data_IF_119329117317
#
_entry.id   IF_119329117317
#
_cell.length_a   1.000
_cell.length_b   1.000
_cell.length_c   1.000
_cell.angle_alpha   90.00
_cell.angle_beta   90.00
_cell.angle_gamma   90.00
#
_symmetry.space_group_name_H-M   'P 1'
#
loop_
_entity.id
_entity.type
_entity.pdbx_description
1 polymer ?
#
# COMPACT_ATOMS: atom_id res chain seq x y z
N UNK A 1 49.56 56.62 52.30
CA UNK A 1 48.07 57.35 51.71
C UNK A 1 46.98 56.18 51.98
N UNK A 2 45.52 56.84 52.43
CA UNK A 2 44.85 56.34 52.87
C UNK A 2 43.67 55.14 52.20
N UNK A 3 42.74 54.41 52.75
CA UNK A 3 41.56 54.37 53.51
C UNK A 3 40.93 53.43 53.60
N UNK A 4 40.56 52.85 54.56
CA UNK A 4 38.73 52.89 55.32
C UNK A 4 38.46 52.36 54.72
N UNK A 5 37.11 51.62 55.21
CA UNK A 5 36.49 51.45 56.20
C UNK A 5 35.46 49.97 55.95
N UNK A 6 34.91 49.10 57.03
CA UNK A 6 33.50 49.39 57.62
C UNK A 6 32.53 49.08 57.00
N UNK A 7 31.64 48.63 56.84
CA UNK A 7 30.76 48.23 58.11
C UNK A 7 29.34 47.01 57.88
N UNK A 8 29.45 46.48 58.99
CA UNK A 8 28.07 45.27 59.79
C UNK A 8 26.95 45.78 58.59
N UNK A 9 26.24 44.13 58.75
CA UNK A 9 25.13 43.17 59.04
C UNK A 9 23.45 44.51 59.28
N UNK A 10 22.75 43.96 59.37
CA UNK A 10 22.07 42.44 59.02
C UNK A 10 20.79 42.57 58.42
N UNK A 11 19.92 41.70 57.63
CA UNK A 11 18.27 41.36 58.55
C UNK A 11 17.73 40.95 57.56
N UNK A 12 16.70 40.05 57.80
CA UNK A 12 15.73 39.04 57.80
C UNK A 12 15.03 39.25 56.32
N UNK A 13 14.51 37.84 55.44
CA UNK A 13 12.94 37.60 55.64
C UNK A 13 13.24 35.74 54.62
N UNK A 14 13.09 34.82 55.96
CA UNK A 14 11.65 34.34 55.69
C UNK A 14 10.99 34.05 54.73
N UNK A 15 10.63 32.43 54.70
CA UNK A 15 9.55 32.11 54.08
C UNK A 15 9.26 31.52 52.62
N UNK A 16 9.10 29.75 52.71
CA UNK A 16 8.57 29.01 51.92
C UNK A 16 8.90 28.56 50.11
N UNK A 17 9.72 27.37 50.66
CA UNK A 17 9.66 26.41 49.86
C UNK A 17 8.61 25.85 49.52
N UNK A 18 7.10 25.94 48.90
CA UNK A 18 5.75 25.35 49.28
C UNK A 18 6.31 23.84 47.85
N UNK A 19 5.71 22.92 48.53
CA UNK A 19 5.75 21.34 48.12
C UNK A 19 5.05 21.62 46.55
N UNK A 20 5.76 21.11 45.83
CA UNK A 20 4.88 20.10 44.77
C UNK A 20 5.81 19.42 43.73
N UNK A 21 5.09 18.32 44.71
CA UNK A 21 6.26 16.62 43.92
C UNK A 21 5.27 15.88 42.56
N UNK A 22 6.46 16.54 41.50
CA UNK A 22 6.85 16.41 40.30
C UNK A 22 5.61 14.86 39.88
N UNK A 23 4.48 15.05 39.27
CA UNK A 23 3.93 13.80 38.54
C UNK A 23 3.70 13.99 37.46
N UNK A 24 5.89 13.82 36.95
CA UNK A 24 6.14 14.04 35.24
C UNK A 24 5.85 12.83 34.64
N UNK A 25 6.02 11.74 35.37
CA UNK A 25 6.21 10.26 35.07
C UNK A 25 5.20 9.70 34.07
N UNK A 26 3.54 10.46 35.05
CA UNK A 26 2.39 9.25 34.14
C UNK A 26 1.79 9.41 32.15
N UNK A 27 2.56 10.93 31.75
CA UNK A 27 1.83 10.94 30.81
C UNK A 27 2.25 9.60 29.56
N UNK A 28 4.09 9.74 29.82
CA UNK A 28 4.74 8.43 28.96
C UNK A 28 4.06 6.93 28.76
N UNK A 29 3.42 6.59 30.26
CA UNK A 29 3.54 5.50 30.50
C UNK A 29 1.46 4.80 30.49
N UNK A 30 0.82 5.69 30.13
CA UNK A 30 -0.41 5.53 29.61
C UNK A 30 -0.64 5.77 28.27
N UNK A 31 0.09 6.39 27.20
CA UNK A 31 0.45 5.90 26.10
C UNK A 31 1.07 4.65 25.36
N UNK A 32 1.69 4.70 25.91
CA UNK A 32 2.48 2.69 25.75
C UNK A 32 1.42 2.12 26.25
N UNK A 33 1.09 2.27 27.47
CA UNK A 33 -0.14 0.86 28.03
C UNK A 33 -1.44 0.83 26.93
N UNK A 34 -1.68 1.83 26.27
CA UNK A 34 -2.72 2.18 25.11
C UNK A 34 -1.98 1.47 23.83
N UNK A 35 -0.71 1.88 23.48
CA UNK A 35 -0.25 1.38 21.89
C UNK A 35 -0.25 -0.78 22.27
N UNK A 36 -0.08 -1.36 23.35
CA UNK A 36 -0.03 -2.33 24.14
C UNK A 36 -1.34 -3.24 23.89
N UNK A 37 -2.63 -2.25 24.36
CA UNK A 37 -3.58 -2.48 24.44
C UNK A 37 -4.61 -3.29 22.91
N UNK A 38 -4.19 -2.62 21.94
CA UNK A 38 -4.69 -2.79 20.52
C UNK A 38 -4.31 -4.32 20.34
N UNK A 39 -5.58 -5.13 20.39
CA UNK A 39 -5.46 -6.53 19.58
C UNK A 39 -5.97 -6.41 18.71
N UNK A 40 -5.23 -7.78 17.83
CA UNK A 40 -5.77 -8.02 16.71
C UNK A 40 -6.37 -9.41 17.42
N UNK A 41 -7.76 -10.24 17.18
CA UNK A 41 -8.41 -11.02 17.41
C UNK A 41 -7.65 -12.15 16.30
N UNK A 42 -8.28 -12.13 14.91
CA UNK A 42 -7.98 -13.12 14.44
C UNK A 42 -7.86 -12.48 12.80
N UNK A 43 -6.65 -12.91 11.99
CA UNK A 43 -6.93 -12.22 10.33
C UNK A 43 -6.64 -13.18 9.43
N UNK A 44 -7.72 -13.03 8.99
CA UNK A 44 -7.38 -14.24 7.35
C UNK A 44 -6.76 -13.28 5.93
N UNK A 45 -6.29 -13.98 5.48
CA UNK A 45 -5.99 -14.09 4.15
C UNK A 45 -6.11 -14.88 2.99
N UNK A 46 -6.55 -14.87 2.15
CA UNK A 46 -6.90 -15.75 1.03
C UNK A 46 -6.79 -14.92 -0.66
N UNK A 47 -6.21 -16.10 -1.90
CA UNK A 47 -6.90 -15.36 -3.04
C UNK A 47 -7.57 -16.35 -3.70
N UNK A 48 -9.07 -15.84 -4.31
CA UNK A 48 -10.39 -16.95 -4.47
C UNK A 48 -9.46 -18.02 -5.32
N UNK A 49 -9.95 -19.24 -5.27
CA UNK A 49 -9.72 -20.72 -6.02
C UNK A 49 -10.31 -20.46 -7.45
N UNK A 50 -10.41 -19.59 -8.18
CA UNK A 50 -10.63 -19.57 -9.52
C UNK A 50 -9.86 -19.08 -10.05
N UNK A 51 -9.45 -19.33 -11.33
CA UNK A 51 -8.51 -19.23 -12.28
C UNK A 51 -9.04 -17.37 -12.82
N UNK A 52 -7.47 -16.81 -13.35
CA UNK A 52 -8.34 -15.62 -14.42
C UNK A 52 -8.70 -15.81 -15.27
N UNK A 53 -10.07 -14.90 -15.12
CA UNK A 53 -10.62 -15.17 -16.82
C UNK A 53 -10.54 -14.21 -17.69
N UNK A 54 -10.30 -14.54 -19.08
CA UNK A 54 -10.30 -14.09 -20.41
C UNK A 54 -11.05 -13.76 -21.15
N UNK A 55 -11.24 -12.29 -21.52
CA UNK A 55 -12.51 -11.42 -22.31
C UNK A 55 -12.03 -10.90 -23.90
N UNK A 56 -12.24 -11.83 -23.99
CA UNK A 56 -11.92 -11.36 -26.01
C UNK A 56 -13.54 -10.94 -26.74
N UNK A 57 -14.45 -10.37 -26.15
CA UNK A 57 -15.38 -10.01 -26.68
C UNK A 57 -15.58 -8.44 -27.52
N UNK A 58 -14.36 -7.81 -27.52
CA UNK A 58 -13.84 -6.27 -27.86
C UNK A 58 -12.92 -6.78 -29.12
N UNK A 59 -13.40 -6.30 -29.97
CA UNK A 59 -12.43 -5.92 -31.47
C UNK A 59 -10.93 -5.02 -31.47
N UNK A 60 -11.09 -4.76 -30.01
CA UNK A 60 -10.13 -3.35 -29.80
C UNK A 60 -9.05 -4.13 -28.80
N UNK A 61 -9.04 -4.57 -27.86
CA UNK A 61 -8.63 -4.94 -26.82
C UNK A 61 -8.87 -6.45 -26.16
N UNK A 62 -8.03 -7.09 -25.21
CA UNK A 62 -8.31 -8.09 -24.55
C UNK A 62 -8.46 -7.77 -23.11
N UNK A 63 -9.35 -8.50 -22.55
CA UNK A 63 -9.22 -7.80 -20.80
C UNK A 63 -9.02 -9.15 -20.11
N UNK A 64 -8.73 -9.23 -19.37
CA UNK A 64 -8.34 -10.29 -18.25
C UNK A 64 -9.02 -10.14 -16.57
N UNK A 65 -9.61 -10.50 -15.51
CA UNK A 65 -10.43 -10.10 -14.76
C UNK A 65 -8.85 -11.84 -13.62
N UNK A 66 -8.36 -11.12 -12.77
CA UNK A 66 -7.14 -12.10 -11.70
C UNK A 66 -8.17 -12.57 -10.74
N UNK A 67 -7.91 -13.39 -10.29
CA UNK A 67 -9.21 -13.71 -9.00
C UNK A 67 -8.80 -12.68 -7.67
N UNK A 68 -9.79 -12.74 -6.79
CA UNK A 68 -9.74 -11.48 -5.78
C UNK A 68 -8.69 -12.02 -4.92
N UNK A 69 -7.46 -11.13 -4.32
CA UNK A 69 -6.92 -11.08 -2.78
C UNK A 69 -7.77 -11.09 -2.07
N UNK A 70 -8.04 -10.91 -0.94
CA UNK A 70 -8.89 -10.75 0.52
C UNK A 70 -8.03 -11.10 1.44
N UNK A 71 -8.41 -9.94 2.25
CA UNK A 71 -7.73 -9.94 3.63
C UNK A 71 -8.88 -9.52 4.70
N UNK A 72 -9.10 -9.40 5.91
CA UNK A 72 -9.35 -9.59 6.73
C UNK A 72 -9.25 -9.84 7.89
N UNK A 73 -9.33 -8.45 9.35
CA UNK A 73 -9.09 -8.83 10.61
C UNK A 73 -9.68 -8.60 11.58
N UNK A 74 -9.97 -8.86 12.95
CA UNK A 74 -11.06 -8.52 13.47
C UNK A 74 -9.71 -7.96 14.63
N UNK A 75 -10.61 -6.68 15.04
CA UNK A 75 -9.67 -6.00 15.79
C UNK A 75 -10.15 -5.35 16.95
N UNK A 76 -9.88 -5.05 18.30
CA UNK A 76 -9.96 -4.89 19.57
C UNK A 76 -9.18 -3.69 19.89
N UNK A 77 -9.77 -2.32 19.58
CA UNK A 77 -9.16 -1.25 20.47
C UNK A 77 -10.34 -0.92 21.65
N UNK A 78 -8.64 -0.40 22.53
CA UNK A 78 -8.76 -0.52 23.85
C UNK A 78 -9.91 0.95 24.49
N UNK A 79 -10.54 1.51 25.53
CA UNK A 79 -11.27 2.50 25.73
C UNK A 79 -10.29 3.53 25.07
N UNK A 80 -10.41 4.73 24.47
CA UNK A 80 -10.06 6.17 24.21
C UNK A 80 -10.17 6.99 25.25
N UNK A 81 -9.32 7.58 26.12
CA UNK A 81 -9.51 8.29 27.07
C UNK A 81 -9.63 10.04 27.04
N UNK A 82 -8.96 9.80 25.43
CA UNK A 82 -9.28 11.55 25.28
C UNK A 82 -9.76 11.57 23.95
N UNK A 83 -9.74 13.04 23.99
CA UNK A 83 -10.38 13.68 22.27
C UNK A 83 -9.32 12.95 21.64
N UNK A 84 -9.23 11.41 20.95
CA UNK A 84 -8.10 10.94 20.14
C UNK A 84 -8.89 10.41 18.94
N UNK A 85 -8.84 11.17 17.83
CA UNK A 85 -9.29 9.81 16.88
C UNK A 85 -8.32 9.13 15.62
N UNK A 86 -8.64 7.90 15.75
CA UNK A 86 -7.53 6.52 15.84
C UNK A 86 -8.50 5.87 14.48
N UNK A 87 -7.46 5.95 13.21
CA UNK A 87 -8.02 4.86 12.23
C UNK A 87 -7.06 4.13 12.18
N UNK A 88 -8.02 2.88 12.07
CA UNK A 88 -7.07 1.41 11.81
C UNK A 88 -7.94 1.17 10.66
N UNK A 89 -6.55 0.65 9.58
CA UNK A 89 -7.06 -0.09 8.61
C UNK A 89 -6.05 -0.52 7.94
N UNK A 90 -6.27 -0.95 6.37
CA UNK A 90 -4.64 -1.44 5.37
C UNK A 90 -4.50 -0.31 5.15
N UNK A 91 -2.82 -0.74 4.44
CA UNK A 91 -2.24 0.08 4.02
C UNK A 91 -1.28 -1.43 2.69
N UNK A 92 -1.08 -0.88 1.97
CA UNK A 92 -0.48 -1.79 0.56
C UNK A 92 0.27 -0.84 -0.27
N UNK A 93 2.01 -1.85 -0.54
CA UNK A 93 2.55 -1.67 -1.34
C UNK A 93 3.04 -2.42 -2.21
N UNK A 94 3.47 -2.12 -3.39
CA UNK A 94 3.97 -2.72 -4.73
C UNK A 94 5.57 -2.61 -3.82
N UNK A 95 6.10 -4.12 -4.22
CA UNK A 95 7.47 -3.83 -3.84
C UNK A 95 8.30 -5.06 -5.12
N UNK A 96 7.52 -5.12 -6.31
CA UNK A 96 7.84 -5.92 -7.39
C UNK A 96 7.00 -6.19 -9.02
N UNK A 97 7.65 -5.11 -9.62
CA UNK A 97 6.89 -5.33 -10.96
C UNK A 97 7.34 -5.91 -12.14
N UNK A 98 6.34 -6.82 -13.00
CA UNK A 98 6.51 -6.61 -14.09
C UNK A 98 5.41 -7.18 -14.94
N UNK A 99 5.57 -5.98 -16.04
CA UNK A 99 4.44 -6.22 -16.68
C UNK A 99 4.70 -5.53 -17.98
N UNK A 100 4.44 -6.77 -19.08
CA UNK A 100 4.88 -6.73 -20.60
C UNK A 100 3.76 -7.19 -21.36
N UNK A 101 3.73 -7.06 -22.91
CA UNK A 101 2.48 -7.54 -23.87
C UNK A 101 3.74 -7.19 -24.80
N UNK A 102 3.67 -8.86 -25.17
CA UNK A 102 4.73 -8.73 -27.15
C UNK A 102 3.60 -8.90 -27.78
N UNK A 103 4.26 -8.37 -29.09
CA UNK A 103 3.30 -7.73 -30.23
C UNK A 103 4.57 -8.53 -31.26
N UNK A 104 4.51 -9.56 -31.27
CA UNK A 104 5.56 -10.41 -32.11
C UNK A 104 7.10 -10.00 -32.52
N UNK A 105 6.87 -10.18 -33.76
CA UNK A 105 8.47 -9.49 -33.75
C UNK A 105 8.74 -7.72 -34.37
N UNK A 106 7.50 -7.28 -33.78
CA UNK A 106 7.22 -5.78 -33.84
C UNK A 106 8.06 -4.87 -32.83
N UNK A 107 7.94 -6.08 -31.36
CA UNK A 107 8.58 -5.26 -30.30
C UNK A 107 7.51 -5.77 -28.64
N UNK A 108 7.70 -4.85 -27.89
CA UNK A 108 6.83 -5.14 -26.88
C UNK A 108 6.48 -3.73 -26.02
N UNK A 109 5.60 -3.78 -25.32
CA UNK A 109 5.04 -2.37 -24.18
C UNK A 109 4.82 -2.72 -22.90
N UNK A 110 5.20 -2.65 -21.91
CA UNK A 110 5.61 -2.51 -21.14
C UNK A 110 5.21 -1.09 -19.57
N UNK A 111 4.37 -1.74 -18.65
CA UNK A 111 4.35 -0.83 -17.74
C UNK A 111 5.04 -1.40 -16.53
N UNK A 112 5.60 0.05 -16.10
CA UNK A 112 6.53 -0.08 -15.34
C UNK A 112 6.84 0.95 -14.10
N UNK A 113 7.35 1.07 -13.34
CA UNK A 113 7.81 1.68 -12.37
C UNK A 113 8.77 2.24 -11.89
N UNK A 114 9.44 3.55 -12.71
CA UNK A 114 10.92 3.82 -12.98
C UNK A 114 11.63 3.71 -11.48
N UNK A 115 11.24 4.78 -10.49
CA UNK A 115 12.35 4.24 -9.77
C UNK A 115 12.07 3.19 -9.01
N UNK A 116 11.35 2.15 -8.20
CA UNK A 116 11.42 0.65 -8.16
C UNK A 116 11.99 0.41 -8.75
N UNK A 117 11.86 0.25 -10.17
CA UNK A 117 12.65 -0.67 -11.15
C UNK A 117 14.32 -0.40 -11.07
N UNK A 118 14.82 0.91 -10.80
CA UNK A 118 16.26 1.81 -10.11
C UNK A 118 16.24 1.38 -8.77
N UNK A 119 15.96 0.93 -8.07
CA UNK A 119 15.49 0.77 -6.41
C UNK A 119 15.81 1.82 -6.13
N UNK A 120 15.45 3.38 -6.29
CA UNK A 120 14.90 4.38 -5.47
C UNK A 120 15.00 4.13 -4.41
N UNK A 121 13.47 3.50 -4.43
CA UNK A 121 12.34 2.89 -3.55
C UNK A 121 12.03 1.88 -3.22
N UNK A 122 11.99 1.03 -2.20
CA UNK A 122 11.75 -0.39 -2.02
C UNK A 122 10.35 -1.24 -2.16
N UNK A 123 9.77 -0.13 -2.14
CA UNK A 123 7.90 -0.37 -2.35
C UNK A 123 7.23 1.08 -3.03
N UNK A 124 6.09 1.09 -3.54
CA UNK A 124 5.36 2.04 -4.34
C UNK A 124 4.24 2.13 -3.53
N UNK A 125 3.47 3.44 -2.65
CA UNK A 125 1.86 3.13 -2.01
C UNK A 125 1.27 2.08 -3.25
N UNK A 126 0.31 1.75 -2.74
CA UNK A 126 -1.27 1.37 -3.75
C UNK A 126 -2.43 2.00 -3.14
N UNK A 127 -1.92 3.02 -2.94
CA UNK A 127 -3.32 3.67 -2.01
C UNK A 127 -4.54 4.40 -3.17
N UNK A 128 -5.69 4.37 -2.69
CA UNK A 128 -6.80 5.15 -3.83
C UNK A 128 -6.62 6.12 -4.26
N UNK A 129 -5.08 6.83 -4.01
CA UNK A 129 -5.19 8.24 -4.66
C UNK A 129 -5.58 9.31 -3.97
N UNK A 130 -6.53 8.83 -2.82
CA UNK A 130 -7.23 10.16 -2.30
C UNK A 130 -6.98 10.07 -0.86
N UNK A 131 -7.29 9.11 0.13
CA UNK A 131 -7.09 9.21 1.27
C UNK A 131 -5.52 8.32 1.75
N UNK A 132 -4.52 8.73 1.47
CA UNK A 132 -3.39 8.14 1.72
C UNK A 132 -3.01 8.03 3.03
N UNK A 133 -2.39 7.04 3.52
CA UNK A 133 -1.54 5.94 3.11
C UNK A 133 -2.36 4.45 2.83
N UNK A 134 -4.01 4.91 3.10
CA UNK A 134 -4.90 3.43 2.75
C UNK A 134 -5.54 3.09 1.92
N UNK A 135 -5.35 2.04 1.95
CA UNK A 135 -5.75 1.19 0.04
C UNK A 135 -6.97 1.85 -0.01
N UNK A 136 -8.08 1.88 0.85
CA UNK A 136 -9.32 2.65 0.61
C UNK A 136 -10.15 2.67 1.98
N UNK A 137 -10.93 3.07 1.67
CA UNK A 137 -11.99 3.90 3.02
C UNK A 137 -13.19 3.52 3.19
N UNK A 138 -13.80 2.61 2.75
CA UNK A 138 -14.98 1.95 2.85
C UNK A 138 -14.87 1.04 4.01
N UNK A 139 -14.53 -0.52 3.67
CA UNK A 139 -14.56 -1.23 4.46
C UNK A 139 -13.11 -1.54 5.16
N UNK A 140 -12.32 -0.85 4.44
CA UNK A 140 -10.54 -1.09 4.41
C UNK A 140 -9.95 -0.29 5.45
N UNK A 141 -10.63 0.78 6.31
CA UNK A 141 -10.90 1.58 7.30
C UNK A 141 -11.77 1.75 8.23
N UNK A 142 -11.51 1.83 9.69
CA UNK A 142 -12.01 2.31 10.94
C UNK A 142 -11.60 3.42 11.63
N UNK A 143 -13.03 3.94 11.77
CA UNK A 143 -12.38 5.46 12.20
C UNK A 143 -12.76 5.52 13.79
N UNK A 144 -12.35 5.72 14.77
CA UNK A 144 -12.95 5.59 16.52
C UNK A 144 -12.38 6.98 16.54
N UNK A 145 -13.27 7.21 17.54
CA UNK A 145 -13.07 8.76 18.03
C UNK A 145 -13.63 8.85 19.01
N UNK A 146 -12.41 9.35 20.18
CA UNK A 146 -12.48 9.13 22.12
C UNK A 146 -13.17 10.33 22.32
N UNK A 147 -13.34 10.33 23.50
CA UNK A 147 -13.39 9.50 24.58
C UNK A 147 -13.96 8.11 24.14
N UNK A 148 -13.42 7.18 24.82
CA UNK A 148 -14.56 6.12 24.66
C UNK A 148 -14.27 5.11 25.88
N UNK A 149 -15.78 4.38 26.08
CA UNK A 149 -15.61 4.18 27.89
C UNK A 149 -15.37 2.75 28.13
N UNK A 150 -15.55 1.67 27.01
CA UNK A 150 -15.37 0.41 26.50
C UNK A 150 -14.53 0.19 25.32
N UNK A 151 -14.39 -0.90 25.44
CA UNK A 151 -13.72 -1.62 24.30
C UNK A 151 -14.47 -1.89 22.86
N UNK A 152 -13.80 -1.71 21.47
CA UNK A 152 -14.10 -1.16 20.73
C UNK A 152 -13.95 -2.31 19.61
N UNK A 153 -14.42 -3.14 18.96
CA UNK A 153 -14.80 -4.73 18.70
C UNK A 153 -15.43 -4.46 17.20
N UNK A 154 -14.67 -4.29 15.84
CA UNK A 154 -14.94 -4.54 14.55
C UNK A 154 -13.94 -5.24 13.85
N UNK A 155 -14.41 -5.06 12.71
CA UNK A 155 -13.98 -5.82 11.71
C UNK A 155 -13.69 -4.64 10.49
N UNK A 156 -12.21 -4.98 9.78
CA UNK A 156 -11.61 -4.23 8.40
C UNK A 156 -11.57 -5.42 7.68
N UNK A 157 -12.04 -4.81 6.06
CA UNK A 157 -11.25 -5.89 4.85
C UNK A 157 -11.23 -5.30 4.13
N UNK A 158 -10.24 -5.76 3.02
CA UNK A 158 -9.95 -5.30 2.25
C UNK A 158 -10.36 -6.21 0.87
N UNK A 159 -10.22 -5.88 -0.45
CA UNK A 159 -9.98 -6.68 -1.38
C UNK A 159 -9.57 -6.15 -2.62
N UNK A 160 -8.87 -6.86 -3.43
CA UNK A 160 -8.06 -6.19 -4.44
C UNK A 160 -8.12 -7.40 -5.68
N UNK A 161 -8.06 -6.70 -6.72
CA UNK A 161 -7.69 -7.12 -7.81
C UNK A 161 -6.92 -6.74 -9.09
N UNK A 162 -7.08 -7.27 -10.54
CA UNK A 162 -7.03 -6.67 -11.93
C UNK A 162 -7.40 -6.97 -12.64
N UNK A 163 -8.12 -6.27 -12.83
CA UNK A 163 -9.09 -5.99 -14.34
C UNK A 163 -8.38 -5.21 -15.72
N UNK A 164 -7.60 -5.35 -16.14
CA UNK A 164 -6.71 -4.08 -17.44
C UNK A 164 -7.56 -4.47 -18.71
N UNK A 165 -7.32 -3.98 -19.72
CA UNK A 165 -7.64 -3.60 -20.85
C UNK A 165 -6.00 -3.29 -21.99
N UNK A 166 -5.94 -4.96 -22.44
CA UNK A 166 -4.57 -4.45 -23.23
C UNK A 166 -4.85 -4.32 -24.79
N UNK A 167 -4.16 -3.89 -25.63
CA UNK A 167 -4.44 -3.74 -26.94
C UNK A 167 -4.17 -5.07 -27.67
N UNK A 168 -4.80 -5.05 -29.07
CA UNK A 168 -4.65 -6.16 -29.67
C UNK A 168 -2.99 -6.03 -31.00
N UNK A 169 -3.71 -4.39 -30.88
CA UNK A 169 -2.71 -3.29 -32.03
C UNK A 169 -1.26 -3.35 -31.21
N UNK A 170 -0.17 -2.77 -31.90
CA UNK A 170 0.87 -2.03 -31.38
C UNK A 170 0.35 -0.53 -30.69
N UNK A 171 0.62 -0.52 -29.62
CA UNK A 171 0.37 1.05 -28.92
C UNK A 171 0.37 2.14 -29.90
N UNK A 172 1.31 1.70 -29.97
CA UNK A 172 1.98 3.55 -31.02
C UNK A 172 1.78 3.42 -32.38
N UNK A 173 0.75 2.42 -32.97
CA UNK A 173 0.18 2.23 -34.37
C UNK A 173 -0.66 2.68 -34.80
N UNK A 174 -0.50 3.12 -36.72
CA UNK A 174 -2.32 3.66 -36.42
C UNK A 174 -3.11 2.42 -37.02
N UNK A 175 -2.40 1.27 -37.11
CA UNK A 175 -3.22 0.08 -37.91
C UNK A 175 -3.63 -0.41 -36.59
N UNK A 176 -5.10 -1.49 -36.74
CA UNK A 176 -5.47 -1.84 -35.82
C UNK A 176 -5.55 -3.48 -36.30
N UNK A 177 -4.47 -4.21 -36.72
CA UNK A 177 -4.55 -5.70 -36.89
C UNK A 177 -3.80 -5.92 -35.77
N UNK A 178 -4.28 -7.18 -35.40
CA UNK A 178 -4.00 -7.71 -34.12
C UNK A 178 -2.70 -8.52 -34.27
N UNK A 179 -1.23 -7.88 -33.10
CA UNK A 179 -0.49 -8.41 -33.61
C UNK A 179 0.23 -8.97 -31.88
N UNK A 180 -0.66 -9.20 -30.77
CA UNK A 180 -0.22 -9.13 -29.37
C UNK A 180 -0.31 -10.68 -29.49
N UNK A 181 1.16 -11.02 -28.76
CA UNK A 181 1.18 -12.84 -28.74
C UNK A 181 1.78 -12.94 -27.23
N UNK A 182 1.66 -12.37 -26.68
CA UNK A 182 1.69 -12.78 -25.07
C UNK A 182 1.31 -11.34 -23.81
N UNK A 183 0.98 -11.85 -22.98
CA UNK A 183 0.65 -10.66 -21.93
C UNK A 183 1.51 -11.71 -20.61
N UNK A 184 2.43 -10.76 -19.90
CA UNK A 184 3.03 -11.71 -19.13
C UNK A 184 3.07 -10.48 -17.63
N UNK A 185 2.68 -10.90 -16.40
CA UNK A 185 2.76 -10.18 -15.19
C UNK A 185 3.09 -10.51 -14.19
N UNK A 186 3.72 -10.06 -13.30
CA UNK A 186 4.27 -10.42 -12.01
C UNK A 186 4.62 -9.04 -11.29
N UNK A 187 3.63 -9.80 -10.10
CA UNK A 187 3.83 -8.48 -8.97
C UNK A 187 3.51 -8.77 -7.57
N UNK A 188 4.78 -8.68 -6.76
CA UNK A 188 4.52 -8.29 -5.45
C UNK A 188 4.30 -7.44 -4.28
N UNK A 189 3.21 -8.00 -3.36
CA UNK A 189 2.85 -6.71 -2.14
C UNK A 189 3.08 -7.46 -0.97
N UNK A 190 3.33 -6.24 -0.42
CA UNK A 190 3.25 -5.76 1.17
C UNK A 190 2.30 -5.03 1.56
N UNK A 191 0.81 -5.80 2.84
CA UNK A 191 -0.08 -5.52 3.28
C UNK A 191 -0.13 -5.58 4.64
N UNK A 192 -0.18 -4.08 5.33
CA UNK A 192 0.26 -4.10 6.81
C UNK A 192 -1.46 -3.55 7.08
N UNK A 193 -1.80 -4.07 8.38
CA UNK A 193 -2.93 -3.40 9.14
C UNK A 193 -2.78 -2.81 10.01
N UNK A 194 -3.04 -0.98 10.14
CA UNK A 194 -2.08 -0.29 11.51
C UNK A 194 -3.03 0.30 11.84
N UNK A 195 -2.70 0.98 13.03
CA UNK A 195 -3.21 1.63 13.72
C UNK A 195 -2.72 3.15 13.98
N UNK A 196 -3.37 4.16 13.23
CA UNK A 196 -2.75 5.41 13.23
C UNK A 196 -3.93 6.81 13.89
N UNK A 197 -2.73 7.33 14.55
CA UNK A 197 -3.93 8.41 15.73
C UNK A 197 -3.61 9.65 14.38
N UNK A 198 -4.71 9.94 13.91
CA UNK A 198 -4.36 11.49 13.28
C UNK A 198 -4.59 12.56 13.88
N UNK A 199 -3.85 12.99 15.00
CA UNK A 199 -3.63 14.44 15.74
C UNK A 199 -2.19 14.53 15.84
N UNK A 200 -1.72 13.14 16.16
CA UNK A 200 -0.15 13.09 16.46
C UNK A 200 0.57 12.02 15.23
N UNK A 201 0.31 11.93 14.22
CA UNK A 201 0.57 10.82 13.32
C UNK A 201 1.06 9.30 13.88
N UNK A 202 1.41 8.91 14.96
CA UNK A 202 1.52 8.00 15.54
C UNK A 202 1.03 6.75 15.04
N UNK A 203 1.96 5.63 14.46
CA UNK A 203 1.53 4.98 13.54
C UNK A 203 1.87 3.35 14.55
N UNK A 204 1.15 2.38 14.44
CA UNK A 204 1.33 0.85 14.90
C UNK A 204 0.95 -0.58 13.91
N UNK A 205 1.79 -0.91 13.69
CA UNK A 205 1.73 -2.12 13.03
C UNK A 205 1.34 -3.28 13.41
N UNK A 206 -0.25 -3.49 13.20
CA UNK A 206 -0.86 -4.49 13.63
C UNK A 206 -0.46 -6.04 13.13
N UNK A 207 -1.10 -5.83 12.07
CA UNK A 207 0.15 -7.22 11.08
C UNK A 207 0.39 -7.06 10.16
N UNK A 208 1.44 -7.67 9.09
CA UNK A 208 2.04 -7.89 7.82
C UNK A 208 1.63 -9.18 6.96
N UNK A 209 1.27 -9.24 5.81
CA UNK A 209 1.16 -9.78 5.03
C UNK A 209 1.73 -9.95 3.74
N UNK A 210 2.46 -10.60 3.01
CA UNK A 210 2.84 -11.05 1.72
C UNK A 210 2.17 -11.50 0.54
N UNK A 211 1.61 -11.14 -0.39
CA UNK A 211 0.85 -11.58 -1.91
C UNK A 211 1.83 -11.09 -2.79
N UNK A 212 1.61 -12.70 -3.92
CA UNK A 212 2.14 -12.22 -5.25
C UNK A 212 1.10 -12.55 -6.24
N UNK A 213 0.98 -11.76 -7.48
CA UNK A 213 -0.17 -12.18 -8.87
C UNK A 213 0.93 -12.61 -9.34
N UNK A 214 0.74 -13.60 -10.26
CA UNK A 214 1.73 -14.38 -11.38
C UNK A 214 0.62 -14.40 -12.20
N UNK A 215 0.95 -14.16 -13.62
CA UNK A 215 -0.27 -14.35 -14.89
C UNK A 215 0.60 -14.14 -16.16
N UNK A 216 0.66 -15.90 -17.18
CA UNK A 216 1.02 -15.66 -18.51
C UNK A 216 -0.12 -15.86 -19.33
N UNK A 217 -0.53 -15.18 -20.28
CA UNK A 217 -1.62 -15.45 -21.24
C UNK A 217 -0.58 -15.38 -22.80
N UNK A 218 -0.80 -17.13 -23.34
CA UNK A 218 -0.85 -16.69 -24.42
C UNK A 218 -1.83 -16.02 -25.72
N UNK A 219 -1.07 -15.58 -26.95
CA UNK A 219 -2.21 -14.70 -27.77
C UNK A 219 -1.64 -15.26 -29.05
N UNK A 220 -2.97 -16.37 -29.84
CA UNK A 220 -2.49 -16.45 -31.37
C UNK A 220 -3.11 -15.28 -32.25
N UNK A 221 -2.90 -14.12 -32.79
CA UNK A 221 -3.25 -13.03 -33.80
C UNK A 221 -4.17 -13.65 -34.95
N UNK A 222 -3.79 -14.39 -35.34
CA UNK A 222 -4.54 -15.39 -36.47
C UNK A 222 -5.99 -16.14 -36.53
N UNK A 223 -6.25 -16.79 -34.62
CA UNK A 223 -7.08 -16.99 -34.30
C UNK A 223 -8.16 -16.28 -35.01
N UNK A 224 -9.57 -16.47 -34.86
CA UNK A 224 -10.93 -15.44 -34.82
C UNK A 224 -10.60 -14.90 -32.95
N UNK A 225 -11.49 -14.04 -33.10
CA UNK A 225 -11.38 -13.41 -32.33
C UNK A 225 -12.68 -14.70 -30.92
N UNK A 226 -12.19 -14.63 -29.79
CA UNK A 226 -13.07 -15.80 -28.91
C UNK A 226 -11.97 -16.75 -28.93
N UNK A 227 -10.72 -16.98 -29.60
CA UNK A 227 -10.16 -18.49 -29.76
C UNK A 227 -9.04 -17.56 -29.78
N UNK A 228 -8.26 -16.44 -29.67
CA UNK A 228 -7.13 -16.54 -29.53
C UNK A 228 -6.20 -16.70 -28.75
N UNK A 229 -6.57 -16.19 -27.24
CA UNK A 229 -6.32 -16.13 -26.09
C UNK A 229 -5.73 -17.40 -25.22
N UNK A 230 -5.33 -17.89 -24.41
CA UNK A 230 -5.08 -18.98 -23.70
C UNK A 230 -4.15 -18.56 -22.19
N UNK A 231 -4.80 -18.71 -21.17
CA UNK A 231 -4.57 -18.84 -20.03
C UNK A 231 -3.22 -20.15 -19.73
N UNK A 232 -1.92 -19.25 -19.42
CA UNK A 232 -0.98 -20.14 -19.13
C UNK A 232 -0.33 -20.57 -17.72
N UNK A 233 0.51 -20.99 -16.77
CA UNK A 233 0.53 -21.46 -16.12
C UNK A 233 1.28 -20.33 -15.43
N UNK A 234 1.15 -19.70 -14.18
CA UNK A 234 0.21 -20.66 -13.04
C UNK A 234 -1.34 -20.37 -13.25
N UNK A 235 -2.07 -21.39 -13.33
CA UNK A 235 -3.26 -21.13 -13.69
C UNK A 235 -4.28 -20.60 -11.92
N UNK A 236 -3.55 -21.35 -11.07
CA UNK A 236 -4.23 -21.09 -9.71
C UNK A 236 -2.53 -20.33 -8.84
N UNK A 237 -3.21 -19.21 -8.21
CA UNK A 237 -2.29 -18.61 -7.38
C UNK A 237 -1.85 -18.87 -5.90
N UNK A 238 -0.17 -18.31 -5.66
CA UNK A 238 -0.22 -18.84 -4.20
C UNK A 238 -0.70 -18.08 -3.37
N UNK A 239 -1.28 -18.56 -2.24
CA UNK A 239 -1.96 -18.27 -0.95
C UNK A 239 -1.26 -17.13 -0.55
N UNK A 240 -1.48 -16.50 0.26
CA UNK A 240 -0.98 -15.48 1.00
C UNK A 240 -0.64 -15.53 2.21
N UNK A 241 0.87 -15.07 2.48
CA UNK A 241 1.70 -15.24 3.37
C UNK A 241 1.17 -14.61 4.51
N UNK A 242 0.87 -14.43 5.86
CA UNK A 242 0.34 -14.21 7.04
C UNK A 242 1.82 -14.07 7.92
N UNK A 243 2.71 -12.97 8.16
CA UNK A 243 3.74 -13.25 8.79
C UNK A 243 4.02 -13.30 10.10
N UNK A 244 4.66 -14.01 11.07
CA UNK A 244 4.46 -14.34 12.78
C UNK A 244 5.76 -12.69 12.75
N UNK A 245 6.27 -11.70 12.45
CA UNK A 245 6.83 -11.09 12.91
C UNK A 245 6.48 -9.63 11.69
N UNK A 246 5.96 -8.63 12.39
CA UNK A 246 5.80 -7.19 11.52
C UNK A 246 7.08 -6.77 10.96
N UNK A 247 7.15 -6.34 9.39
CA UNK A 247 8.33 -5.39 8.92
C UNK A 247 7.79 -4.12 8.57
N UNK A 248 8.63 -3.48 8.96
CA UNK A 248 8.30 -1.57 9.06
C UNK A 248 7.92 -1.21 7.53
N UNK A 249 6.76 -0.71 7.55
CA UNK A 249 6.64 0.01 6.64
C UNK A 249 7.74 0.93 5.98
N UNK A 250 7.75 1.07 3.99
CA UNK A 250 9.03 1.83 3.80
C UNK A 250 7.69 3.19 3.68
N UNK A 251 8.71 4.40 3.52
CA UNK A 251 8.27 5.39 3.49
C UNK A 251 7.72 6.11 2.28
N UNK A 252 7.73 5.51 1.20
CA UNK A 252 7.29 5.66 -0.05
C UNK A 252 5.76 4.95 -0.22
N UNK A 253 5.89 4.30 0.79
CA UNK A 253 4.30 3.54 0.92
C UNK A 253 3.32 4.14 1.26
N UNK A 254 3.57 5.44 2.04
CA UNK A 254 2.43 6.44 2.99
C UNK A 254 2.95 7.79 2.77
N UNK A 255 3.00 8.15 1.29
CA UNK A 255 3.16 9.18 0.34
C UNK A 255 2.55 9.17 -1.10
N UNK A 256 2.17 10.32 -1.25
CA UNK A 256 2.25 10.40 -3.16
C UNK A 256 3.44 9.98 -3.69
N UNK A 257 3.34 9.09 -5.10
CA UNK A 257 2.56 9.05 -5.62
C UNK A 257 2.04 7.44 -5.26
N UNK A 258 1.06 6.91 -5.75
CA UNK A 258 0.72 5.77 -6.23
C UNK A 258 1.04 5.42 -7.35
N UNK A 259 0.92 3.86 -6.91
CA UNK A 259 1.48 3.12 -8.36
C UNK A 259 1.26 3.11 -9.83
N UNK A 260 -0.36 3.52 -9.57
CA UNK A 260 -1.12 4.21 -10.81
C UNK A 260 -0.57 5.30 -11.65
N UNK A 261 -0.28 6.07 -10.50
CA UNK A 261 -0.55 7.16 -10.88
C UNK A 261 1.43 7.65 -11.21
N UNK A 262 2.21 6.93 -11.09
CA UNK A 262 3.47 7.16 -11.17
C UNK A 262 3.92 5.88 -12.06
N UNK A 263 3.12 4.67 -12.60
CA UNK A 263 3.81 3.99 -13.18
C UNK A 263 3.76 4.87 -14.69
N UNK A 264 4.08 4.23 -16.00
CA UNK A 264 4.54 4.52 -17.08
C UNK A 264 4.42 3.57 -18.16
N UNK A 265 3.50 3.43 -19.19
CA UNK A 265 3.42 2.73 -20.16
C UNK A 265 5.00 3.15 -21.45
N UNK A 266 5.54 2.18 -21.12
CA UNK A 266 6.77 2.19 -22.59
C UNK A 266 6.57 1.08 -23.51
N UNK A 267 6.89 1.66 -24.78
CA UNK A 267 6.69 1.39 -25.90
C UNK A 267 8.41 0.73 -26.42
N UNK A 268 8.81 -0.70 -26.62
CA UNK A 268 10.36 -0.94 -27.27
C UNK A 268 10.13 -1.98 -28.43
N UNK A 269 10.35 -1.16 -29.24
CA UNK A 269 10.25 -1.67 -30.43
C UNK A 269 11.28 -2.52 -30.89
N UNK A 270 11.57 -3.56 -31.70
CA UNK A 270 12.77 -4.90 -31.98
C UNK A 270 13.56 -4.07 -32.80
N UNK A 271 13.08 -2.59 -33.73
CA UNK A 271 14.41 -1.71 -34.32
C UNK A 271 14.38 -0.65 -33.86
N UNK A 272 15.11 0.78 -33.57
CA UNK A 272 14.75 2.13 -33.02
C UNK A 272 15.66 1.97 -31.60
N UNK A 273 14.42 3.11 -31.03
CA UNK A 273 14.40 3.73 -29.88
C UNK A 273 13.19 3.49 -28.82
N UNK A 274 13.41 2.86 -27.99
CA UNK A 274 12.47 3.11 -26.65
C UNK A 274 11.28 4.40 -26.91
N UNK A 275 10.27 4.08 -26.29
CA UNK A 275 9.15 5.32 -26.49
C UNK A 275 8.10 5.26 -25.42
N UNK A 276 8.07 6.67 -24.66
CA UNK A 276 7.29 6.80 -23.67
C UNK A 276 5.89 6.75 -24.56
N UNK A 277 4.75 6.14 -24.16
CA UNK A 277 3.44 5.28 -24.81
C UNK A 277 2.73 6.82 -23.97
N UNK A 278 2.87 6.75 -22.27
CA UNK A 278 1.77 6.88 -21.25
C UNK A 278 3.05 7.55 -20.64
N UNK A 279 3.12 8.77 -20.28
CA UNK A 279 4.04 9.04 -18.61
C UNK A 279 2.90 9.35 -17.30
N UNK A 280 4.24 9.11 -16.73
CA UNK A 280 3.31 9.19 -15.39
C UNK A 280 2.84 10.17 -15.37
N UNK A 281 1.54 10.38 -14.28
CA UNK A 281 0.82 11.74 -14.27
C UNK A 281 1.79 12.34 -13.22
N UNK A 282 2.86 11.56 -12.26
CA UNK A 282 3.20 12.46 -11.24
C UNK A 282 4.58 11.54 -11.08
N UNK A 283 5.41 12.12 -10.69
CA UNK A 283 6.79 11.54 -10.33
C UNK A 283 7.37 11.96 -8.71
#
# INVERSE_FOLDING_TARGET
MPGFLCDCWPSLEIRALLCAMGCIQSIGGKARVFREGITVIDVKASIDPVPTSIDESSSVVLRYRTPHFRASAQVVMPPIPKKETWVVGWIQACSHMEFYNQYGEQGMSSWELPDLQEGKIQAISDSDGVNYPWYGNTTETCTIVGPTKRDSKFIISMNDNFYPSVTWAVPVSESNVAKLTNIYRDQSFTTWLVATNTSTNDMIILQTLHWRMQLSIEVNPNRPLGQRARLREPIAQDQPKILSKNEPIPPSALVKPNANDAQVLMWRPKYGQPLVVIPPKHR
#
